data_IF_947746725093
#
_entry.id   IF_947746725093
#
_cell.length_a   1.000
_cell.length_b   1.000
_cell.length_c   1.000
_cell.angle_alpha   90.00
_cell.angle_beta   90.00
_cell.angle_gamma   90.00
#
_symmetry.space_group_name_H-M   'P 1'
#
loop_
_entity.id
_entity.type
_entity.pdbx_description
1 polymer ?
#
# COMPACT_ATOMS: atom_id res chain seq x y z
N UNK A 1 -16.05 6.00 6.92
CA UNK A 1 -15.23 6.00 8.04
C UNK A 1 -15.27 7.48 8.80
N UNK A 2 -15.45 6.99 10.09
CA UNK A 2 -15.22 7.97 11.44
C UNK A 2 -14.38 8.95 11.43
N UNK A 3 -13.28 8.70 10.75
CA UNK A 3 -11.73 9.71 10.87
C UNK A 3 -12.58 10.82 9.55
N UNK A 4 -12.68 10.15 8.45
CA UNK A 4 -13.08 11.36 7.15
C UNK A 4 -14.55 12.20 7.83
N UNK A 5 -15.15 11.33 8.30
CA UNK A 5 -16.47 12.23 8.84
C UNK A 5 -15.75 13.29 9.34
N UNK A 6 -15.16 13.10 10.66
CA UNK A 6 -14.21 14.05 11.88
C UNK A 6 -13.21 14.93 10.87
N UNK A 7 -13.14 14.80 10.00
CA UNK A 7 -12.15 15.63 9.27
C UNK A 7 -12.60 16.38 8.17
N UNK A 8 -13.81 15.81 7.82
CA UNK A 8 -14.56 16.27 6.67
C UNK A 8 -15.01 17.77 7.29
N UNK A 9 -15.71 17.27 8.80
CA UNK A 9 -16.27 18.26 9.84
C UNK A 9 -15.98 19.45 10.05
N UNK A 10 -14.56 18.86 11.08
CA UNK A 10 -13.27 19.80 11.05
C UNK A 10 -12.71 20.58 9.65
N UNK A 11 -12.40 20.34 8.82
CA UNK A 11 -11.79 21.29 7.72
C UNK A 11 -13.43 22.19 6.26
N UNK A 12 -14.46 21.41 7.09
CA UNK A 12 -15.06 21.90 5.88
C UNK A 12 -15.42 21.70 4.89
N UNK A 13 -14.31 20.58 4.26
CA UNK A 13 -14.12 19.90 3.00
C UNK A 13 -14.70 18.24 2.81
N UNK A 14 -14.81 17.84 1.66
CA UNK A 14 -15.19 16.76 1.78
C UNK A 14 -14.01 15.65 1.78
N UNK A 15 -14.25 14.75 2.95
CA UNK A 15 -13.09 14.10 3.16
C UNK A 15 -13.50 12.42 3.10
N UNK A 16 -12.57 11.81 2.29
CA UNK A 16 -13.12 10.13 1.77
C UNK A 16 -11.99 9.26 1.91
N UNK A 17 -11.95 7.89 1.61
CA UNK A 17 -11.37 6.83 1.33
C UNK A 17 -11.44 7.32 0.01
N UNK A 18 -10.13 6.86 -0.56
CA UNK A 18 -10.07 6.60 -2.70
C UNK A 18 -11.14 5.47 -3.05
N UNK A 19 -12.27 5.48 -3.75
CA UNK A 19 -11.94 4.18 -5.04
C UNK A 19 -10.80 3.58 -5.29
N UNK A 20 -10.88 1.99 -5.16
CA UNK A 20 -10.22 1.16 -5.97
C UNK A 20 -9.59 1.74 -7.12
N UNK A 21 -10.42 2.57 -8.23
CA UNK A 21 -9.76 2.85 -9.85
C UNK A 21 -9.04 3.92 -9.26
N UNK A 22 -9.12 5.09 -8.54
CA UNK A 22 -8.58 6.19 -8.10
C UNK A 22 -7.57 6.08 -7.60
N UNK A 23 -7.34 4.99 -6.37
CA UNK A 23 -6.02 4.50 -5.84
C UNK A 23 -5.13 4.02 -6.93
N UNK A 24 -5.50 3.16 -7.57
CA UNK A 24 -4.49 2.93 -8.96
C UNK A 24 -4.23 3.63 -9.99
N UNK A 25 -4.95 4.56 -10.38
CA UNK A 25 -4.94 5.69 -11.02
C UNK A 25 -3.66 6.44 -10.85
N UNK A 26 -3.74 6.92 -9.29
CA UNK A 26 -2.94 7.35 -8.41
C UNK A 26 -1.32 7.10 -8.41
N UNK A 27 -1.32 5.47 -8.24
CA UNK A 27 -0.22 4.61 -7.80
C UNK A 27 0.54 4.76 -8.92
N UNK A 28 -0.41 4.46 -10.48
CA UNK A 28 0.52 4.46 -11.77
C UNK A 28 1.53 5.66 -12.10
N UNK A 29 0.29 6.76 -11.98
CA UNK A 29 1.09 7.82 -12.18
C UNK A 29 1.32 8.09 -13.54
N UNK A 30 0.31 7.38 -14.70
CA UNK A 30 0.72 7.35 -15.96
C UNK A 30 1.23 6.24 -16.55
N UNK A 31 1.93 5.35 -15.23
CA UNK A 31 2.45 4.23 -15.81
C UNK A 31 1.98 2.88 -16.14
N UNK A 32 1.97 2.33 -17.42
CA UNK A 32 1.47 1.01 -17.15
C UNK A 32 2.25 -0.45 -16.81
N UNK A 33 3.11 -0.31 -16.45
CA UNK A 33 4.35 -1.33 -15.86
C UNK A 33 3.97 -2.08 -14.43
N UNK A 34 4.58 -3.28 -13.82
CA UNK A 34 3.73 -3.74 -13.22
C UNK A 34 4.03 -3.08 -11.54
N UNK A 35 5.45 -2.06 -11.74
CA UNK A 35 5.39 -1.11 -10.72
C UNK A 35 5.25 0.27 -11.05
N UNK A 36 4.92 1.19 -10.37
CA UNK A 36 5.43 2.81 -11.11
C UNK A 36 6.62 2.94 -11.21
N UNK A 37 7.40 2.24 -11.28
CA UNK A 37 8.91 2.34 -11.24
C UNK A 37 9.71 1.49 -12.44
N UNK A 38 8.42 0.70 -13.12
CA UNK A 38 9.16 -0.30 -13.81
C UNK A 38 8.46 -1.66 -13.81
N UNK A 39 9.18 -2.89 -14.31
CA UNK A 39 8.30 -4.35 -14.07
C UNK A 39 9.32 -5.27 -13.26
N UNK A 40 10.29 -4.90 -13.08
CA UNK A 40 11.23 -5.13 -12.53
C UNK A 40 11.24 -5.11 -11.25
N UNK A 41 11.34 -6.19 -10.12
CA UNK A 41 10.88 -5.85 -9.04
C UNK A 41 12.14 -5.24 -8.23
N UNK A 42 13.32 -5.06 -8.47
CA UNK A 42 14.72 -4.12 -8.17
C UNK A 42 14.74 -2.62 -8.81
N UNK A 43 13.38 -2.21 -9.40
CA UNK A 43 12.94 -0.93 -9.46
C UNK A 43 12.24 -0.13 -8.43
N UNK A 44 11.87 -0.72 -7.33
CA UNK A 44 11.34 -0.36 -5.90
C UNK A 44 12.38 0.07 -4.79
N UNK A 45 13.58 -0.33 -5.38
CA UNK A 45 14.49 0.15 -4.52
C UNK A 45 14.51 1.63 -4.08
N UNK A 46 14.41 1.99 -2.81
CA UNK A 46 14.10 3.62 -2.90
C UNK A 46 13.07 4.24 -2.85
N UNK A 47 12.26 3.67 -3.08
CA UNK A 47 10.63 3.72 -3.48
C UNK A 47 9.96 3.46 -2.61
N UNK A 48 9.66 2.06 -1.98
CA UNK A 48 9.18 1.50 -1.31
C UNK A 48 9.61 0.67 -0.23
N UNK A 49 8.97 0.48 1.16
CA UNK A 49 9.47 -0.73 2.19
C UNK A 49 8.37 -1.41 1.76
N UNK A 50 9.12 -2.81 1.54
CA UNK A 50 8.65 -3.93 1.00
C UNK A 50 9.19 -5.44 1.76
N UNK A 51 8.31 -6.47 1.69
CA UNK A 51 9.55 -7.61 2.42
C UNK A 51 10.65 -7.55 1.27
N UNK A 52 11.61 -7.33 1.93
CA UNK A 52 13.11 -7.41 1.54
C UNK A 52 13.87 -8.13 2.06
N UNK A 53 15.28 -7.95 1.73
CA UNK A 53 16.30 -8.64 2.67
C UNK A 53 16.45 -7.85 4.41
N UNK A 54 16.01 -7.15 4.61
CA UNK A 54 15.93 -6.54 6.06
C UNK A 54 14.86 -7.53 6.66
N UNK A 55 13.35 -7.80 5.99
CA UNK A 55 12.73 -8.45 6.40
C UNK A 55 13.16 -9.87 6.99
N UNK A 56 13.61 -10.50 5.85
CA UNK A 56 14.20 -11.66 5.50
C UNK A 56 15.06 -12.17 6.95
N UNK A 57 15.85 -11.38 7.02
CA UNK A 57 17.11 -11.43 8.06
C UNK A 57 16.06 -11.48 9.92
N UNK A 58 14.52 -10.71 9.82
CA UNK A 58 14.83 -10.67 10.77
C UNK A 58 14.07 -12.41 10.94
N UNK A 59 13.29 -12.92 10.34
CA UNK A 59 12.54 -13.81 10.34
C UNK A 59 13.25 -14.96 9.77
N UNK A 60 14.47 -15.08 9.77
CA UNK A 60 15.49 -16.22 10.00
C UNK A 60 16.08 -16.94 8.39
N UNK A 61 16.83 -17.73 8.95
CA UNK A 61 17.89 -18.56 6.96
C UNK A 61 16.42 -19.56 6.44
N UNK A 62 15.20 -19.64 7.43
CA UNK A 62 14.34 -20.34 7.02
C UNK A 62 13.67 -19.95 6.08
N UNK A 63 13.36 -18.91 5.84
CA UNK A 63 12.21 -17.78 4.90
C UNK A 63 12.83 -18.38 3.31
N UNK A 64 11.56 -18.69 2.70
CA UNK A 64 12.01 -18.61 0.93
C UNK A 64 12.78 -17.67 0.65
N UNK A 65 14.05 -17.29 -0.06
CA UNK A 65 14.61 -16.39 -1.01
C UNK A 65 13.95 -15.70 -1.69
N UNK A 66 13.08 -16.49 -2.03
CA UNK A 66 12.52 -15.67 -3.54
C UNK A 66 11.00 -14.99 -3.12
N UNK A 67 10.48 -15.15 -2.19
CA UNK A 67 9.25 -13.87 -1.52
C UNK A 67 9.87 -13.03 -1.38
N UNK A 68 10.91 -12.66 -1.55
CA UNK A 68 11.80 -11.45 -1.32
C UNK A 68 12.32 -10.37 -1.87
N UNK A 69 12.09 -8.95 -1.78
CA UNK A 69 12.80 -8.44 -2.93
C UNK A 69 14.56 -8.66 -3.18
N UNK A 70 14.81 -8.16 -4.22
CA UNK A 70 16.43 -7.99 -4.11
C UNK A 70 17.13 -7.43 -3.38
N UNK A 71 17.01 -6.67 -2.79
CA UNK A 71 17.47 -5.19 -1.84
C UNK A 71 17.51 -5.43 -0.40
N UNK A 72 17.88 -4.56 0.27
CA UNK A 72 17.16 -4.10 1.82
C UNK A 72 16.80 -2.73 1.91
N UNK A 73 16.04 -2.16 2.30
CA UNK A 73 15.00 -1.09 2.53
C UNK A 73 15.36 -0.31 3.68
N UNK A 74 15.98 -0.68 4.71
CA UNK A 74 16.55 -1.16 6.33
C UNK A 74 15.57 -1.11 6.43
N UNK A 75 14.61 -1.60 6.45
CA UNK A 75 13.02 -1.23 7.44
C UNK A 75 12.04 -2.78 7.42
N UNK A 76 12.52 -3.77 8.68
CA UNK A 76 12.43 -5.46 8.28
C UNK A 76 10.53 -4.82 8.89
N UNK A 77 10.11 -3.85 9.54
CA UNK A 77 8.96 -3.40 9.86
C UNK A 77 7.69 -2.26 9.15
N UNK A 78 7.12 -1.49 9.34
CA UNK A 78 6.97 -0.09 9.09
C UNK A 78 7.85 0.53 9.28
N UNK A 79 7.55 1.44 8.11
CA UNK A 79 9.04 2.58 8.17
C UNK A 79 7.83 3.98 8.34
N UNK A 80 8.88 5.19 8.72
CA UNK A 80 7.73 6.63 8.82
C UNK A 80 7.56 6.46 7.51
N UNK A 81 6.15 7.18 7.24
CA UNK A 81 5.74 7.93 5.75
C UNK A 81 6.15 9.17 5.53
N UNK A 82 6.26 8.74 4.70
CA UNK A 82 7.41 9.59 3.14
C UNK A 82 8.43 9.72 3.33
N UNK A 83 9.37 8.19 3.94
CA UNK A 83 10.95 8.16 4.04
C UNK A 83 11.20 7.89 2.65
N UNK A 84 9.96 6.98 1.85
CA UNK A 84 10.75 6.92 0.24
C UNK A 84 10.39 7.59 -0.64
N UNK A 85 11.15 7.71 -1.71
CA UNK A 85 10.77 8.62 -2.76
C UNK A 85 9.47 8.63 -3.08
N UNK A 86 8.67 9.64 -3.94
CA UNK A 86 7.26 9.60 -4.35
C UNK A 86 7.46 9.00 -5.61
N UNK A 87 6.03 8.98 -6.07
CA UNK A 87 6.08 8.33 -7.39
C UNK A 87 6.10 9.40 -8.40
N UNK A 88 5.75 9.29 -9.74
CA UNK A 88 5.80 10.45 -10.83
C UNK A 88 4.91 12.07 -10.22
N UNK A 89 3.83 11.66 -9.37
CA UNK A 89 3.04 12.72 -9.29
C UNK A 89 3.10 13.26 -7.81
N UNK A 90 4.17 12.76 -7.18
CA UNK A 90 4.61 13.34 -5.45
C UNK A 90 4.01 11.97 -4.49
N UNK A 91 3.51 11.38 -5.05
CA UNK A 91 2.38 10.59 -4.22
C UNK A 91 3.72 9.59 -3.35
N UNK A 92 3.89 9.68 -1.71
CA UNK A 92 4.92 8.66 -1.15
C UNK A 92 4.13 7.55 -1.23
N UNK A 93 4.45 6.42 -0.55
CA UNK A 93 4.41 4.91 -0.28
C UNK A 93 2.65 4.35 -0.77
N UNK A 94 2.79 4.71 -2.05
CA UNK A 94 1.89 4.28 -3.08
C UNK A 94 1.57 2.36 -3.32
N UNK A 95 3.39 2.09 -2.86
CA UNK A 95 3.61 0.67 -2.93
C UNK A 95 4.10 0.54 -1.85
N UNK A 96 4.01 -1.02 -0.48
CA UNK A 96 3.93 -1.78 0.42
C UNK A 96 3.88 -0.73 1.59
N UNK A 97 4.84 -0.56 2.81
CA UNK A 97 4.61 -0.39 3.46
C UNK A 97 3.78 -0.47 4.28
N UNK A 98 2.53 -0.02 4.25
CA UNK A 98 0.97 -0.67 4.91
C UNK A 98 0.24 -1.24 3.72
N UNK A 99 -0.95 -1.78 3.96
CA UNK A 99 -1.87 -1.67 2.80
C UNK A 99 -2.73 -0.61 3.35
N UNK A 100 -3.48 -0.02 1.97
CA UNK A 100 -4.43 1.12 2.50
C UNK A 100 -5.98 0.53 1.89
N UNK A 101 -6.81 0.84 3.09
CA UNK A 101 -8.36 0.86 2.54
C UNK A 101 -8.70 1.89 1.26
N UNK A 102 -9.54 0.90 1.00
CA UNK A 102 -10.31 1.78 -0.61
C UNK A 102 -11.56 1.54 0.10
N UNK A 103 -12.49 2.41 -0.46
CA UNK A 103 -14.38 2.77 -0.07
C UNK A 103 -14.95 1.53 -0.97
N UNK A 104 -14.43 1.03 -2.08
CA UNK A 104 -15.27 -0.40 -2.16
C UNK A 104 -15.48 -1.54 -1.42
N UNK A 105 -16.33 -2.47 -1.90
CA UNK A 105 -16.93 -3.22 -1.04
C UNK A 105 -16.93 -4.36 -2.14
N UNK A 106 -16.42 -5.49 -1.33
CA UNK A 106 -16.82 -6.83 -2.21
C UNK A 106 -18.52 -7.16 -1.38
N UNK A 107 -19.51 -7.38 -2.38
CA UNK A 107 -20.47 -7.54 -1.70
C UNK A 107 -20.56 -9.33 -1.23
N UNK A 108 -21.46 -9.98 -0.66
CA UNK A 108 -21.51 -11.09 -0.02
C UNK A 108 -21.92 -10.93 1.18
N UNK A 109 -22.00 -12.59 2.10
CA UNK A 109 -22.54 -12.88 3.40
C UNK A 109 -21.70 -11.92 4.75
N UNK A 110 -20.60 -12.08 4.07
CA UNK A 110 -19.47 -11.40 5.09
C UNK A 110 -18.76 -10.52 4.62
N UNK A 111 -19.22 -8.98 4.62
CA UNK A 111 -18.92 -8.03 3.41
C UNK A 111 -17.45 -7.68 3.70
N UNK A 112 -17.00 -7.52 2.57
CA UNK A 112 -15.00 -7.26 2.50
C UNK A 112 -14.88 -5.78 1.84
N UNK A 113 -13.66 -4.88 2.10
CA UNK A 113 -13.29 -3.92 1.59
C UNK A 113 -12.28 -4.24 1.13
N UNK A 114 -12.00 -3.55 -0.66
CA UNK A 114 -10.67 -3.66 -0.90
C UNK A 114 -9.36 -2.83 0.00
N UNK A 115 -8.43 -3.85 -0.11
CA UNK A 115 -6.83 -3.54 0.33
C UNK A 115 -6.22 -2.89 -1.21
N UNK A 116 -5.54 -2.26 -1.27
CA UNK A 116 -4.55 -1.83 -2.39
C UNK A 116 -2.86 -1.55 -1.59
N UNK A 117 -2.25 -1.58 -2.69
CA UNK A 117 -0.69 -1.55 -2.22
C UNK A 117 0.21 -2.75 -1.99
N UNK A 118 -0.15 -3.39 -0.95
CA UNK A 118 0.95 -4.53 -0.24
C UNK A 118 1.40 -3.63 0.76
N UNK A 119 1.83 -4.57 1.54
CA UNK A 119 3.25 -4.10 2.72
C UNK A 119 3.63 -4.93 3.05
N UNK A 120 4.80 -4.10 3.85
CA UNK A 120 6.43 -4.63 4.19
C UNK A 120 6.45 -5.90 4.45
N UNK A 121 5.19 -7.04 4.90
CA UNK A 121 5.32 -8.05 5.21
C UNK A 121 4.35 -9.42 4.17
N UNK A 122 4.23 -8.50 3.40
CA UNK A 122 3.22 -9.85 2.16
C UNK A 122 4.25 -10.07 0.94
N UNK A 123 3.82 -10.69 0.09
CA UNK A 123 4.23 -10.90 -0.58
C UNK A 123 4.77 -10.22 -2.04
N UNK A 124 5.67 -10.65 -3.31
CA UNK A 124 6.00 -9.66 -4.44
C UNK A 124 5.08 -9.26 -5.11
N UNK A 125 4.07 -10.46 -5.31
CA UNK A 125 3.16 -10.69 -6.61
C UNK A 125 1.93 -9.33 -5.32
N UNK A 126 1.92 -8.98 -4.64
CA UNK A 126 0.87 -8.39 -3.58
C UNK A 126 1.26 -6.90 -3.62
N UNK A 127 2.63 -6.27 -3.76
CA UNK A 127 3.02 -5.02 -4.34
C UNK A 127 3.08 -4.08 -5.49
N UNK A 128 2.27 -4.80 -6.51
CA UNK A 128 2.21 -4.31 -8.02
C UNK A 128 1.22 -3.19 -7.97
N UNK A 129 0.93 -2.61 -8.85
CA UNK A 129 0.03 -1.46 -9.07
C UNK A 129 -1.51 -2.36 -9.20
N UNK A 130 -1.42 -3.16 -10.00
CA UNK A 130 -3.06 -3.70 -9.64
C UNK A 130 -3.29 -4.98 -8.84
N UNK A 131 -2.45 -5.11 -8.13
CA UNK A 131 -2.65 -6.47 -6.83
C UNK A 131 -3.94 -5.63 -5.94
N UNK A 132 -4.54 -6.44 -5.75
CA UNK A 132 -5.92 -6.29 -4.75
C UNK A 132 -5.65 -7.39 -3.60
N UNK A 133 -5.77 -7.22 -2.34
CA UNK A 133 -6.14 -7.60 -1.28
C UNK A 133 -7.73 -7.16 -0.58
N UNK A 134 -8.20 -8.00 0.38
CA UNK A 134 -9.17 -7.45 0.78
C UNK A 134 -9.17 -7.48 2.31
N UNK A 135 -10.26 -7.04 2.92
CA UNK A 135 -10.02 -7.41 4.51
C UNK A 135 -11.37 -7.21 5.29
N UNK A 136 -12.06 -7.90 6.08
CA UNK A 136 -13.22 -7.56 7.09
C UNK A 136 -13.04 -5.95 7.16
N UNK A 137 -14.19 -5.03 7.01
CA UNK A 137 -14.13 -3.39 7.87
C UNK A 137 -13.61 -3.34 9.04
N UNK A 138 -13.90 -4.14 10.17
CA UNK A 138 -13.68 -4.63 11.33
C UNK A 138 -12.02 -4.88 11.70
N UNK A 139 -11.37 -5.49 10.87
CA UNK A 139 -10.19 -6.04 11.39
C UNK A 139 -9.66 -4.66 11.15
N UNK A 140 -8.24 -5.44 12.52
CA UNK A 140 -7.32 -4.26 12.58
C UNK A 140 -5.82 -5.00 12.43
N UNK A 141 -4.84 -4.44 11.57
CA UNK A 141 -3.56 -5.64 11.30
C UNK A 141 -2.50 -4.37 11.57
N UNK A 142 -1.15 -4.70 11.75
CA UNK A 142 0.20 -4.13 11.75
C UNK A 142 0.42 -3.35 11.05
N UNK A 143 -0.01 -4.45 9.46
CA UNK A 143 0.26 -4.00 8.34
C UNK A 143 -0.62 -3.33 7.42
N UNK A 144 -1.81 -2.75 7.89
CA UNK A 144 -2.91 -1.98 7.32
C UNK A 144 -3.24 -0.35 7.62
N UNK A 145 -2.97 0.29 6.43
CA UNK A 145 -3.62 2.07 7.14
C UNK A 145 -4.41 2.79 6.09
N UNK A 146 -4.71 3.73 5.90
CA UNK A 146 -5.44 3.99 4.45
C UNK A 146 -4.74 5.74 4.44
N UNK A 147 -5.14 6.57 3.40
CA UNK A 147 -5.19 7.40 2.44
C UNK A 147 -6.33 7.89 2.77
N UNK A 148 -6.58 9.21 2.30
CA UNK A 148 -7.81 9.98 1.66
C UNK A 148 -7.59 10.75 0.85
N UNK A 149 -8.79 10.79 0.23
CA UNK A 149 -9.34 11.93 -1.15
C UNK A 149 -9.40 13.25 -0.15
N UNK A 150 -8.73 14.66 -0.70
CA UNK A 150 -10.10 15.44 -0.12
C UNK A 150 -10.61 16.42 -1.76
N UNK A 151 -11.49 16.68 -1.48
CA UNK A 151 -12.30 17.01 -2.70
C UNK A 151 -12.27 18.29 -2.32
N UNK A 152 -12.18 19.41 -3.60
CA UNK A 152 -12.53 20.52 -4.11
C UNK A 152 -13.13 21.41 -2.80
#
# INVERSE_FOLDING_TARGET
>A
MKFCEWLSKKTGKQVRLPTEAEWEYACRAGTTTRFFTGDAPASLKGYANVPDQALRKKLGEHADPTAFFPFDDGYPFTAPVAHFKPNPWGLHDMLGNVFQWCADEIPGDSPKRILRGGSYNTNVQTCRCAARGFGKPCSRYSYTGFRIVVAP
#
